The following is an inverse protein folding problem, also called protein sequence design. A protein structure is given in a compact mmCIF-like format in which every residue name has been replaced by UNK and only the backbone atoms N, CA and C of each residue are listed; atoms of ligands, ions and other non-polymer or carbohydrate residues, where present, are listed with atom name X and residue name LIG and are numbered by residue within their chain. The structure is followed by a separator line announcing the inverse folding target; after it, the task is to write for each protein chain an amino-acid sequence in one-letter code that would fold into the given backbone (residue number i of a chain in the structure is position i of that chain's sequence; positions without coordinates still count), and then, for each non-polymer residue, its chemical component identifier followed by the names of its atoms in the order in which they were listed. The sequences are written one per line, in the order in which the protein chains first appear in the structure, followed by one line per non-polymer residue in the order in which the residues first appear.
data_IF_805031528551
#
_entry.id   IF_805031528551
#
_cell.length_a   1.000
_cell.length_b   1.000
_cell.length_c   1.000
_cell.angle_alpha   90.00
_cell.angle_beta   90.00
_cell.angle_gamma   90.00
#
_symmetry.space_group_name_H-M   'P 1'
#
loop_
_entity.id
_entity.type
_entity.pdbx_description
1 polymer ?
#
# COMPACT_ATOMS: atom_id res chain seq x y z
N UNK A 1 28.67 9.91 -5.37
CA UNK A 1 28.14 8.82 -4.86
C UNK A 1 27.31 8.01 -6.18
N UNK A 2 27.40 6.84 -6.47
CA UNK A 2 26.83 6.30 -7.37
C UNK A 2 25.23 6.14 -6.78
N UNK A 3 24.06 6.51 -7.60
CA UNK A 3 22.91 6.39 -7.72
C UNK A 3 22.20 4.65 -7.88
N UNK A 4 22.13 3.73 -7.29
CA UNK A 4 21.48 2.66 -7.83
C UNK A 4 20.59 2.22 -8.09
N UNK A 5 19.53 2.48 -8.95
CA UNK A 5 18.34 2.39 -9.01
C UNK A 5 17.71 0.97 -9.12
N UNK A 6 16.74 0.20 -8.62
CA UNK A 6 16.17 -1.07 -8.76
C UNK A 6 14.75 -0.65 -9.25
N UNK A 7 14.53 -1.33 -10.50
CA UNK A 7 12.99 -1.41 -10.80
C UNK A 7 12.41 -2.71 -10.34
N UNK A 8 11.31 -2.03 -9.67
CA UNK A 8 10.31 -3.54 -8.69
C UNK A 8 9.08 -3.56 -9.03
N UNK A 9 8.93 -4.53 -9.69
CA UNK A 9 7.21 -4.85 -10.15
C UNK A 9 6.27 -5.45 -9.03
N UNK A 10 5.26 -4.64 -8.46
CA UNK A 10 4.64 -5.45 -7.54
C UNK A 10 3.16 -5.79 -8.19
N UNK A 11 3.08 -7.07 -7.72
CA UNK A 11 1.77 -7.53 -7.89
C UNK A 11 0.44 -6.79 -6.95
N UNK A 12 -0.75 -5.96 -7.32
CA UNK A 12 -0.92 -5.61 -6.67
C UNK A 12 -2.37 -6.29 -5.65
N UNK A 13 -2.75 -7.67 -6.52
CA UNK A 13 -3.56 -8.50 -6.54
C UNK A 13 -3.25 -9.46 -4.82
N UNK A 14 -2.09 -10.03 -4.85
CA UNK A 14 -0.75 -10.28 -4.34
C UNK A 14 -0.65 -9.39 -3.01
N UNK A 15 -0.86 -8.54 -2.94
CA UNK A 15 -0.57 -7.22 -1.70
C UNK A 15 -1.81 -7.38 -1.07
N UNK A 16 -3.49 -7.01 -1.98
CA UNK A 16 -4.31 -6.65 -1.36
C UNK A 16 -4.69 -8.29 -0.66
N UNK A 17 -4.36 -9.06 -0.99
CA UNK A 17 -4.73 -10.46 -0.60
C UNK A 17 -4.13 -10.63 0.93
N UNK A 18 -2.27 -10.45 1.06
CA UNK A 18 -1.79 -9.95 2.01
C UNK A 18 -2.60 -8.71 2.99
N UNK A 19 -3.17 -7.28 3.05
CA UNK A 19 -3.50 -6.53 3.52
C UNK A 19 -5.00 -7.43 3.99
N UNK A 20 -5.95 -7.83 3.46
CA UNK A 20 -6.96 -8.61 3.76
C UNK A 20 -6.51 -9.67 4.53
N UNK A 21 -5.68 -10.66 4.62
CA UNK A 21 -5.43 -11.50 5.80
C UNK A 21 -4.59 -11.21 6.46
N UNK A 22 -4.30 -9.75 6.81
CA UNK A 22 -3.60 -9.21 8.07
C UNK A 22 -4.87 -8.81 8.73
N UNK A 23 -4.87 -9.08 10.29
CA UNK A 23 -5.90 -9.24 10.95
C UNK A 23 -6.02 -7.29 11.32
N UNK A 24 -5.86 -5.95 10.47
CA UNK A 24 -5.57 -5.23 10.49
C UNK A 24 -6.72 -4.61 9.90
N UNK A 25 -7.72 -3.66 10.38
CA UNK A 25 -8.75 -2.58 9.95
C UNK A 25 -8.40 -2.13 8.63
N UNK A 26 -7.12 -1.19 9.20
CA UNK A 26 -6.75 -0.04 8.69
C UNK A 26 -5.51 -0.38 8.45
N UNK A 27 -4.72 0.81 7.24
CA UNK A 27 -3.52 0.86 7.27
C UNK A 27 -3.40 2.49 6.22
N UNK A 28 -2.02 2.68 6.80
CA UNK A 28 -1.60 4.10 6.33
C UNK A 28 -0.61 4.05 5.39
N UNK A 29 -0.27 4.87 4.75
CA UNK A 29 0.45 5.32 3.97
C UNK A 29 2.33 5.04 3.98
N UNK A 30 2.12 5.56 5.53
CA UNK A 30 3.31 5.26 6.24
C UNK A 30 3.60 4.07 6.95
N UNK A 31 3.20 2.96 7.34
CA UNK A 31 2.85 1.73 7.73
C UNK A 31 3.36 0.89 5.97
N UNK A 32 2.68 1.15 4.99
CA UNK A 32 3.03 0.33 3.66
C UNK A 32 4.55 0.74 3.01
N UNK A 33 4.42 1.65 3.72
CA UNK A 33 6.50 2.75 3.33
C UNK A 33 7.21 1.51 4.11
N UNK A 34 7.07 1.52 5.20
CA UNK A 34 8.31 0.94 6.09
C UNK A 34 7.97 -0.78 6.01
N UNK A 35 7.05 -1.08 5.69
CA UNK A 35 6.83 -2.62 5.20
C UNK A 35 7.85 -2.90 4.10
N UNK A 36 7.14 -2.49 3.06
CA UNK A 36 7.84 -2.04 1.65
C UNK A 36 9.25 -1.68 1.10
N UNK A 37 9.80 -0.82 2.24
CA UNK A 37 10.87 -0.10 2.52
C UNK A 37 10.95 0.80 0.83
N UNK A 38 9.61 1.11 0.61
CA UNK A 38 9.39 2.51 -0.53
C UNK A 38 9.09 3.73 -0.01
N UNK A 39 9.35 4.89 -0.42
CA UNK A 39 8.78 6.21 -0.09
C UNK A 39 7.30 6.10 0.14
N UNK A 40 6.83 6.79 0.94
CA UNK A 40 5.66 7.50 1.32
C UNK A 40 4.76 7.78 0.23
N UNK A 41 5.03 8.53 -0.49
CA UNK A 41 4.27 9.06 -1.98
C UNK A 41 3.93 7.91 -2.83
N UNK A 42 4.87 6.67 -2.64
CA UNK A 42 5.09 5.85 -3.46
C UNK A 42 4.10 4.66 -2.90
N UNK A 43 3.76 4.47 -1.43
CA UNK A 43 2.65 3.49 -1.04
C UNK A 43 1.59 4.28 -0.57
N UNK A 44 1.41 5.73 -1.12
CA UNK A 44 0.52 6.30 -1.09
C UNK A 44 -0.26 6.05 -2.71
N UNK A 45 0.53 5.86 -3.62
CA UNK A 45 -0.25 5.35 -4.98
C UNK A 45 -0.56 4.05 -4.83
N UNK A 46 -0.11 3.22 -4.13
CA UNK A 46 -0.02 1.84 -4.05
C UNK A 46 -1.76 1.54 -3.65
N UNK A 47 -1.78 2.56 -2.19
CA UNK A 47 -3.08 2.56 -1.28
C UNK A 47 -4.14 2.87 -2.49
N UNK A 48 -4.10 3.85 -2.99
CA UNK A 48 -4.87 4.69 -4.25
C UNK A 48 -5.52 3.84 -5.20
N UNK A 49 -4.67 3.50 -5.54
CA UNK A 49 -4.76 2.57 -6.71
C UNK A 49 -5.38 0.90 -6.50
N UNK A 50 -4.91 0.20 -5.24
CA UNK A 50 -5.91 -0.64 -4.58
C UNK A 50 -7.48 -0.07 -3.81
N UNK A 51 -7.49 1.06 -3.83
CA UNK A 51 -8.87 1.72 -3.41
C UNK A 51 -9.48 1.34 -4.94
N UNK A 52 -9.28 1.53 -5.91
CA UNK A 52 -9.84 1.89 -6.96
C UNK A 52 -10.42 0.46 -7.74
N UNK A 53 -9.21 -0.66 -7.18
CA UNK A 53 -9.42 -2.12 -7.31
C UNK A 53 -10.32 -2.10 -6.04
N UNK A 54 -10.87 -1.49 -5.20
CA UNK A 54 -12.00 -2.06 -4.17
C UNK A 54 -11.78 -2.36 -3.40
N UNK A 55 -10.22 -3.20 -3.08
CA UNK A 55 -9.66 -4.05 -2.12
C UNK A 55 -9.83 -3.20 -0.56
N UNK A 56 -9.18 -1.59 -1.10
CA UNK A 56 -9.07 -1.09 0.35
C UNK A 56 -10.46 0.44 -0.12
N UNK A 57 -10.56 1.18 1.20
CA UNK A 57 -11.03 2.49 1.19
C UNK A 57 -10.44 3.58 1.73
N UNK A 58 -10.55 4.50 1.28
CA UNK A 58 -10.44 5.94 1.48
C UNK A 58 -10.95 6.67 2.60
N UNK A 59 -10.54 6.54 3.98
CA UNK A 59 -11.48 6.63 5.53
C UNK A 59 -11.39 7.75 5.80
N UNK A 60 -10.26 8.39 5.58
CA UNK A 60 -9.63 9.93 6.29
C UNK A 60 -8.45 10.21 5.85
N UNK A 61 -8.01 11.12 5.87
CA UNK A 61 -6.67 12.12 5.59
C UNK A 61 -5.25 10.81 5.78
N UNK A 62 -4.51 9.87 4.57
CA UNK A 62 -3.89 8.82 4.84
C UNK A 62 -4.09 8.50 5.78
N UNK A 63 -5.43 7.82 5.95
CA UNK A 63 -5.85 6.47 6.03
C UNK A 63 -6.73 5.95 5.42
N UNK A 64 -6.59 4.25 5.27
CA UNK A 64 -6.96 3.25 4.29
C UNK A 64 -7.69 2.50 5.12
N UNK A 65 -8.84 1.90 5.00
CA UNK A 65 -9.72 0.77 5.45
C UNK A 65 -9.54 -0.62 4.78
N UNK A 66 -9.28 -1.54 5.42
CA UNK A 66 -9.28 -2.93 4.07
C UNK A 66 -10.28 -2.99 4.13
N UNK A 67 -10.77 -3.72 3.28
CA UNK A 67 -12.42 -4.61 2.73
C UNK A 67 -11.68 -6.06 2.91
N UNK A 68 -12.73 -6.75 3.97
CA UNK A 68 -12.87 -7.90 3.85
C UNK A 68 -13.81 -8.59 3.10
#
# INVERSE_FOLDING_TARGET
MEKHVLTVTIDLNALAHRLIGSKKQYIRPQELAYELSISVRSAGKLLSRLAKMGYVEKWSKNLYRIKH
#
